data_IF_109498702781
#
_entry.id   IF_109498702781
#
_cell.length_a   1.000
_cell.length_b   1.000
_cell.length_c   1.000
_cell.angle_alpha   90.00
_cell.angle_beta   90.00
_cell.angle_gamma   90.00
#
_symmetry.space_group_name_H-M   'P 1'
#
loop_
_entity.id
_entity.type
_entity.pdbx_description
1 polymer ?
#
# COMPACT_ATOMS: atom_id res chain seq x y z
N UNK A 1 -15.56 -24.49 -1.76
CA UNK A 1 -16.96 -23.79 -1.38
C UNK A 1 -17.79 -25.02 -1.00
N UNK A 2 -18.49 -25.09 -0.02
CA UNK A 2 -19.28 -25.86 0.42
C UNK A 2 -20.78 -25.35 -0.04
N UNK A 3 -22.03 -26.33 -0.06
CA UNK A 3 -23.21 -26.14 -0.44
C UNK A 3 -23.57 -25.10 0.97
N UNK A 4 -23.61 -25.43 1.80
CA UNK A 4 -24.01 -24.83 2.86
C UNK A 4 -23.18 -23.04 2.76
N UNK A 5 -22.05 -23.03 2.46
CA UNK A 5 -21.65 -21.35 2.20
C UNK A 5 -22.30 -20.84 1.07
N UNK A 6 -22.40 -21.25 -0.09
CA UNK A 6 -23.71 -20.89 -0.98
C UNK A 6 -25.07 -20.74 -0.75
N UNK A 7 -25.50 -21.15 0.27
CA UNK A 7 -26.25 -21.01 0.89
C UNK A 7 -26.79 -19.91 1.73
N UNK A 8 -25.64 -19.23 2.81
CA UNK A 8 -25.55 -18.48 3.46
C UNK A 8 -24.96 -16.89 2.53
N UNK A 9 -24.10 -17.19 1.19
CA UNK A 9 -23.93 -16.04 0.33
C UNK A 9 -25.51 -15.28 -0.38
N UNK A 10 -26.09 -16.82 -0.56
CA UNK A 10 -27.40 -15.92 -1.42
C UNK A 10 -28.23 -15.56 0.04
N UNK A 11 -28.38 -16.07 1.37
CA UNK A 11 -28.79 -15.38 2.24
C UNK A 11 -28.52 -13.89 2.22
N UNK A 12 -27.69 -13.68 2.55
CA UNK A 12 -26.93 -12.14 2.36
C UNK A 12 -26.90 -11.37 1.71
N UNK A 13 -27.30 -11.68 0.38
CA UNK A 13 -27.53 -10.96 -0.43
C UNK A 13 -28.53 -10.51 -0.58
N UNK A 14 -30.09 -11.14 -0.37
CA UNK A 14 -31.13 -10.76 -0.06
C UNK A 14 -31.06 -9.95 1.35
N UNK A 15 -30.20 -10.22 2.18
CA UNK A 15 -30.73 -9.04 3.16
C UNK A 15 -30.04 -7.76 3.05
N UNK A 16 -29.22 -7.92 2.31
CA UNK A 16 -28.49 -6.48 1.48
C UNK A 16 -29.71 -5.68 0.73
N UNK A 17 -30.29 -6.76 0.09
CA UNK A 17 -31.45 -5.71 -0.57
C UNK A 17 -32.79 -5.09 0.51
N UNK A 18 -32.47 -6.20 1.24
CA UNK A 18 -33.94 -5.72 2.38
C UNK A 18 -33.12 -4.54 3.07
N UNK A 19 -32.03 -4.48 3.37
CA UNK A 19 -31.77 -3.09 4.42
C UNK A 19 -31.49 -1.97 3.42
N UNK A 20 -31.41 -2.33 2.33
CA UNK A 20 -31.50 -0.89 1.02
C UNK A 20 -32.77 -0.58 0.51
N UNK A 21 -33.62 -1.48 1.43
CA UNK A 21 -35.16 -1.60 1.08
C UNK A 21 -35.96 -0.50 1.97
N UNK A 22 -35.20 -0.55 3.34
CA UNK A 22 -35.71 0.41 4.73
C UNK A 22 -36.78 -1.46 5.37
N UNK A 23 -36.45 -2.07 4.95
CA UNK A 23 -37.20 -3.13 5.54
C UNK A 23 -36.45 -4.24 6.53
N UNK A 24 -35.29 -3.89 6.71
CA UNK A 24 -34.28 -4.25 7.96
C UNK A 24 -33.68 -3.32 8.49
N UNK A 25 -33.51 -2.93 9.75
CA UNK A 25 -32.86 -1.79 10.63
C UNK A 25 -31.15 -2.46 10.70
N UNK A 26 -30.41 -1.80 10.18
CA UNK A 26 -28.70 -2.04 10.14
C UNK A 26 -28.43 -1.73 11.48
N UNK A 27 -27.41 -2.58 12.28
CA UNK A 27 -26.58 -2.34 13.57
C UNK A 27 -25.61 -0.85 12.85
N UNK A 28 -25.59 0.19 13.68
CA UNK A 28 -24.34 1.15 13.53
C UNK A 28 -23.68 1.32 14.59
N UNK A 29 -22.64 0.83 14.46
CA UNK A 29 -21.23 0.62 15.17
C UNK A 29 -20.08 1.55 14.43
N UNK A 30 -20.27 3.32 15.28
CA UNK A 30 -19.91 4.31 14.81
C UNK A 30 -18.12 4.35 14.97
N UNK A 31 -17.73 3.58 16.45
CA UNK A 31 -16.50 3.31 16.95
C UNK A 31 -16.07 2.73 15.77
N UNK A 32 -16.29 1.51 15.20
CA UNK A 32 -16.15 0.89 14.22
C UNK A 32 -15.61 1.06 13.06
N UNK A 33 -16.74 1.80 13.02
CA UNK A 33 -16.21 2.55 11.38
C UNK A 33 -15.92 3.58 11.16
N UNK A 34 -15.15 4.80 12.15
CA UNK A 34 -14.15 5.60 12.38
C UNK A 34 -12.98 4.99 11.84
N UNK A 35 -12.68 3.58 13.38
CA UNK A 35 -11.42 2.73 13.53
C UNK A 35 -11.12 2.15 11.95
N UNK A 36 -12.34 1.30 10.98
CA UNK A 36 -11.72 0.95 9.65
C UNK A 36 -11.61 2.23 9.03
N UNK A 37 -12.18 3.49 8.28
CA UNK A 37 -11.60 4.57 7.92
C UNK A 37 -10.41 4.91 8.32
N UNK A 38 -9.77 5.04 9.46
CA UNK A 38 -8.53 5.89 9.68
C UNK A 38 -7.48 4.26 8.92
N UNK A 39 -8.27 2.93 8.84
CA UNK A 39 -7.32 1.82 9.01
C UNK A 39 -7.19 1.60 7.17
N UNK A 40 -8.63 2.36 6.59
CA UNK A 40 -8.34 2.06 5.01
C UNK A 40 -7.37 3.27 4.43
N UNK A 41 -7.09 4.26 4.82
CA UNK A 41 -6.10 5.26 4.74
C UNK A 41 -5.05 5.03 5.32
N UNK A 42 -4.44 4.26 6.41
CA UNK A 42 -3.02 3.59 6.35
C UNK A 42 -3.12 2.84 5.58
N UNK A 43 -3.92 1.48 4.75
CA UNK A 43 -3.71 0.89 4.04
C UNK A 43 -3.45 1.51 2.49
N UNK A 44 -4.32 2.30 1.96
CA UNK A 44 -3.68 3.12 1.01
C UNK A 44 -2.42 3.52 0.58
N UNK A 45 -1.84 4.43 2.07
CA UNK A 45 -0.92 5.05 1.97
C UNK A 45 0.58 3.99 1.94
N UNK A 46 0.51 3.09 2.92
CA UNK A 46 1.40 1.78 2.58
C UNK A 46 1.65 1.27 1.14
N UNK A 47 0.27 1.02 0.72
CA UNK A 47 0.62 0.12 -0.64
C UNK A 47 1.03 1.33 -1.91
N UNK A 48 0.92 2.90 -1.62
CA UNK A 48 1.79 3.90 -2.38
C UNK A 48 2.55 3.80 -2.21
N UNK A 49 3.23 3.86 -0.88
CA UNK A 49 4.50 4.18 -0.44
C UNK A 49 5.36 2.83 -0.82
N UNK A 50 5.12 1.80 -0.36
CA UNK A 50 5.77 0.79 -1.28
C UNK A 50 5.97 1.04 -2.83
N UNK A 51 5.01 0.81 -3.43
CA UNK A 51 5.02 0.94 -4.96
C UNK A 51 6.23 2.47 -5.44
N UNK A 52 6.01 3.17 -4.46
CA UNK A 52 7.27 4.66 -4.99
C UNK A 52 8.62 4.05 -4.44
N UNK A 53 8.79 3.24 -3.31
CA UNK A 53 9.78 3.05 -2.80
C UNK A 53 10.60 1.56 -3.55
N UNK A 54 9.84 1.11 -4.10
CA UNK A 54 10.08 0.21 -5.43
C UNK A 54 10.38 0.44 -6.18
N UNK A 55 9.95 1.08 -6.88
CA UNK A 55 10.67 1.41 -8.23
C UNK A 55 12.09 2.78 -8.06
N UNK A 56 11.92 3.32 -6.82
CA UNK A 56 13.19 4.36 -6.67
C UNK A 56 14.37 3.87 -7.13
N UNK A 57 14.96 2.52 -7.18
CA UNK A 57 16.38 2.39 -6.80
C UNK A 57 16.45 1.94 -9.17
N UNK A 58 15.11 1.66 -9.90
CA UNK A 58 14.46 1.27 -11.07
C UNK A 58 14.92 2.77 -11.69
N UNK A 59 14.40 3.90 -10.30
CA UNK A 59 14.55 5.12 -11.59
C UNK A 59 16.26 5.66 -11.02
N UNK A 60 16.86 4.96 -10.35
CA UNK A 60 18.11 5.10 -10.21
C UNK A 60 18.79 4.60 -11.24
N UNK A 61 18.88 3.31 -11.81
CA UNK A 61 19.19 2.62 -13.05
C UNK A 61 18.87 3.10 -14.10
N UNK A 62 17.81 3.56 -14.37
CA UNK A 62 17.34 4.42 -15.51
C UNK A 62 18.14 5.72 -15.92
N UNK A 63 18.26 6.67 -15.16
CA UNK A 63 18.75 7.98 -14.73
C UNK A 63 20.34 7.37 -14.96
N UNK A 64 21.26 6.28 -14.45
CA UNK A 64 22.14 6.15 -14.63
C UNK A 64 22.62 5.61 -16.04
N UNK A 65 21.83 4.64 -16.68
CA UNK A 65 21.63 4.31 -17.88
C UNK A 65 21.57 5.32 -19.29
N UNK A 66 20.64 6.50 -18.94
CA UNK A 66 21.00 7.84 -19.78
C UNK A 66 22.59 8.44 -19.30
N UNK A 67 22.84 8.70 -18.20
CA UNK A 67 24.01 9.50 -18.18
C UNK A 67 25.19 8.52 -18.74
N UNK A 68 25.40 7.47 -19.07
CA UNK A 68 25.88 6.47 -19.27
C UNK A 68 26.13 6.34 -21.25
N UNK A 69 24.60 6.50 -21.59
CA UNK A 69 24.44 6.67 -22.82
C UNK A 69 25.35 8.54 -23.47
N UNK A 70 25.33 9.28 -22.43
CA UNK A 70 25.89 10.46 -22.59
C UNK A 70 27.12 10.56 -22.92
N UNK A 71 27.74 9.61 -21.71
CA UNK A 71 29.04 9.51 -21.50
C UNK A 71 29.80 8.43 -22.56
N UNK A 72 28.99 7.64 -23.46
CA UNK A 72 29.56 7.37 -24.11
C UNK A 72 29.45 7.74 -25.96
N UNK A 73 28.39 8.60 -25.93
CA UNK A 73 28.15 9.33 -27.00
C UNK A 73 29.55 10.40 -27.07
N UNK A 74 30.01 10.88 -25.87
CA UNK A 74 30.53 11.84 -25.40
C UNK A 74 32.43 11.43 -26.14
N UNK A 75 32.64 10.06 -25.19
CA UNK A 75 33.59 9.60 -25.28
C UNK A 75 34.07 9.56 -27.26
N UNK A 76 33.05 9.17 -27.78
CA UNK A 76 33.07 8.50 -29.29
C UNK A 76 33.46 9.79 -29.84
N UNK A 77 32.75 10.86 -29.64
CA UNK A 77 33.01 12.27 -30.61
C UNK A 77 34.15 13.00 -30.12
N UNK A 78 34.77 13.03 -28.76
CA UNK A 78 35.67 13.77 -28.58
C UNK A 78 36.90 12.74 -27.99
N UNK A 79 36.44 11.27 -27.72
CA UNK A 79 37.84 10.85 -27.36
C UNK A 79 39.31 10.78 -28.40
N UNK A 80 40.04 11.06 -27.54
CA UNK A 80 41.17 11.05 -28.44
C UNK A 80 41.74 10.11 -28.22
N UNK A 81 42.63 9.65 -29.32
CA UNK A 81 43.69 8.23 -28.82
C UNK A 81 44.65 7.72 -27.75
N UNK A 82 44.77 9.01 -27.05
CA UNK A 82 45.37 9.47 -25.55
C UNK A 82 44.59 9.18 -24.74
N UNK A 83 44.86 7.96 -24.17
CA UNK A 83 43.95 7.70 -22.80
C UNK A 83 43.68 8.42 -21.53
N UNK A 84 44.15 9.66 -21.59
CA UNK A 84 44.00 10.85 -20.21
C UNK A 84 43.11 11.90 -20.54
N UNK A 85 41.87 11.89 -21.76
CA UNK A 85 41.22 12.58 -21.89
C UNK A 85 40.21 12.44 -20.64
N UNK A 86 39.61 13.68 -20.76
CA UNK A 86 38.49 13.95 -19.87
C UNK A 86 37.06 13.41 -20.15
N UNK A 87 36.76 12.94 -21.55
CA UNK A 87 35.92 12.09 -21.46
C UNK A 87 35.79 10.60 -21.04
N UNK A 88 37.31 10.26 -21.39
CA UNK A 88 37.76 9.07 -21.37
C UNK A 88 37.53 8.43 -19.73
N UNK A 89 37.82 9.15 -19.01
CA UNK A 89 37.76 9.43 -17.40
C UNK A 89 36.15 9.33 -16.89
N UNK A 90 35.40 10.46 -17.41
CA UNK A 90 34.06 10.79 -17.32
C UNK A 90 33.39 9.35 -17.48
N UNK A 91 33.75 8.48 -18.58
CA UNK A 91 33.36 7.18 -18.74
C UNK A 91 33.11 6.08 -18.40
N UNK A 92 34.64 6.23 -17.74
CA UNK A 92 35.05 5.42 -16.34
C UNK A 92 34.16 5.39 -15.50
N UNK A 93 34.46 6.85 -14.59
CA UNK A 93 33.87 6.92 -13.60
C UNK A 93 32.07 7.22 -13.21
N UNK A 94 31.30 7.13 -14.74
CA UNK A 94 30.08 6.50 -14.84
C UNK A 94 30.13 5.19 -14.97
N UNK A 95 31.16 4.16 -15.15
CA UNK A 95 30.87 2.91 -15.30
C UNK A 95 30.93 2.46 -13.57
N UNK A 96 32.31 2.82 -13.21
CA UNK A 96 32.31 2.54 -11.59
C UNK A 96 30.96 2.85 -10.82
N UNK A 97 30.55 4.40 -11.36
CA UNK A 97 29.12 4.23 -10.29
C UNK A 97 28.09 3.35 -10.42
N UNK A 98 27.97 2.57 -11.85
CA UNK A 98 26.67 1.63 -12.21
C UNK A 98 27.51 0.27 -11.30
N UNK A 99 28.73 0.04 -11.45
CA UNK A 99 29.38 -1.41 -11.27
C UNK A 99 29.49 -1.63 -9.64
N UNK A 100 30.46 -0.55 -9.26
CA UNK A 100 30.42 -0.43 -7.56
C UNK A 100 29.32 0.40 -6.61
N UNK A 101 28.64 1.54 -7.03
CA UNK A 101 27.58 2.48 -6.26
C UNK A 101 26.96 1.53 -5.72
N UNK A 102 26.16 1.28 -7.33
CA UNK A 102 24.52 1.02 -7.11
C UNK A 102 24.35 -0.30 -6.72
N UNK A 103 25.26 -1.25 -6.66
CA UNK A 103 24.42 -2.49 -6.75
C UNK A 103 24.87 -3.21 -5.21
N UNK A 104 25.51 -2.39 -4.38
CA UNK A 104 26.18 -2.13 -3.22
C UNK A 104 24.89 -1.20 -1.83
N UNK A 105 24.23 -0.87 -2.53
CA UNK A 105 22.99 -0.38 -1.97
C UNK A 105 21.71 -0.94 -2.58
N UNK A 106 22.00 -1.62 -3.23
CA UNK A 106 20.65 -2.60 -3.43
C UNK A 106 20.11 -3.58 -2.10
N UNK A 107 21.33 -4.37 -1.57
CA UNK A 107 20.97 -5.23 -0.33
C UNK A 107 20.40 -4.61 0.70
N UNK A 108 21.27 -3.52 1.41
CA UNK A 108 20.55 -2.70 2.62
C UNK A 108 19.35 -2.03 2.41
N UNK A 109 19.03 -1.58 0.85
CA UNK A 109 17.47 -1.02 0.44
C UNK A 109 16.67 -1.89 0.94
N UNK A 110 16.67 -3.23 0.43
CA UNK A 110 15.68 -4.05 0.30
C UNK A 110 15.52 -4.65 1.91
N UNK A 111 16.58 -4.98 2.34
CA UNK A 111 16.46 -5.39 4.15
C UNK A 111 16.14 -4.79 4.53
N UNK A 112 16.01 -3.79 4.97
CA UNK A 112 15.65 -2.20 5.61
C UNK A 112 14.75 -1.65 5.40
N UNK A 113 14.07 -1.05 4.27
CA UNK A 113 13.34 -0.70 3.68
C UNK A 113 11.86 -1.69 3.42
N UNK A 114 12.03 -2.30 1.74
CA UNK A 114 11.06 -3.08 1.36
C UNK A 114 10.74 -4.02 2.15
N UNK A 115 11.14 -4.87 2.90
CA UNK A 115 11.00 -5.80 3.72
C UNK A 115 10.17 -5.57 4.49
N UNK A 116 10.53 -5.09 5.65
CA UNK A 116 9.60 -3.92 6.74
C UNK A 116 8.17 -3.61 6.20
N UNK A 117 8.41 -3.27 5.21
CA UNK A 117 7.06 -2.67 4.29
C UNK A 117 6.18 -3.93 3.46
N UNK A 118 6.88 -4.55 3.27
CA UNK A 118 5.92 -5.91 2.43
C UNK A 118 5.21 -6.67 4.24
N UNK A 119 6.32 -6.83 4.89
CA UNK A 119 5.81 -7.72 6.12
C UNK A 119 4.03 -6.29 6.82
N UNK A 120 4.39 -5.28 6.69
CA UNK A 120 3.34 -4.66 6.97
C UNK A 120 2.30 -4.56 6.03
N UNK A 121 2.36 -4.53 4.84
CA UNK A 121 1.53 -4.68 3.50
C UNK A 121 0.69 -6.13 3.62
N UNK A 122 1.49 -7.44 4.24
CA UNK A 122 0.79 -8.27 4.55
C UNK A 122 0.05 -8.77 6.04
N UNK A 123 0.11 -7.79 7.20
CA UNK A 123 -0.67 -7.40 7.84
C UNK A 123 -1.71 -6.69 7.67
N UNK A 124 -2.17 -6.06 6.57
CA UNK A 124 -3.28 -4.97 5.99
C UNK A 124 -3.71 -5.74 5.15
N UNK A 125 -3.41 -6.62 4.33
CA UNK A 125 -3.92 -7.69 3.90
C UNK A 125 -4.53 -8.76 4.67
N UNK A 126 -4.37 -9.25 6.00
CA UNK A 126 -4.73 -9.84 7.16
C UNK A 126 -6.04 -9.58 7.79
N UNK A 127 -5.93 -8.27 7.95
CA UNK A 127 -6.99 -6.98 8.93
C UNK A 127 -7.68 -6.93 7.71
N UNK A 128 -7.65 -6.39 6.49
CA UNK A 128 -8.86 -6.67 5.34
C UNK A 128 -9.32 -8.37 5.14
N UNK A 129 -8.53 -8.80 5.28
CA UNK A 129 -9.94 -10.50 5.71
C UNK A 129 -10.69 -10.30 6.33
N UNK A 130 -9.83 -9.89 7.94
CA UNK A 130 -10.74 -10.42 9.53
C UNK A 130 -12.05 -8.75 9.40
N UNK A 131 -12.06 -7.77 8.61
CA UNK A 131 -12.97 -7.06 8.34
C UNK A 131 -14.27 -7.24 7.39
N UNK A 132 -13.73 -8.03 6.16
CA UNK A 132 -14.51 -8.31 5.50
C UNK A 132 -15.29 -9.44 6.29
N UNK A 133 -14.86 -10.25 6.67
CA UNK A 133 -14.99 -11.46 7.77
C UNK A 133 -16.55 -11.28 8.77
N UNK A 134 -16.06 -9.82 9.66
CA UNK A 134 -16.96 -9.11 10.31
C UNK A 134 -18.05 -8.73 9.43
N UNK A 135 -17.76 -8.25 8.55
CA UNK A 135 -19.23 -7.32 7.57
C UNK A 135 -20.28 -8.56 7.02
N UNK A 136 -19.58 -9.69 6.87
CA UNK A 136 -20.59 -10.52 6.47
C UNK A 136 -21.40 -11.25 7.72
N UNK A 137 -20.35 -11.33 9.02
CA UNK A 137 -21.05 -12.18 10.45
C UNK A 137 -22.19 -11.21 10.67
N UNK A 138 -21.67 -9.64 10.93
CA UNK A 138 -23.10 -8.44 10.77
C UNK A 138 -24.07 -8.43 10.29
N UNK A 139 -23.98 -8.73 8.41
CA UNK A 139 -25.05 -9.00 8.37
C UNK A 139 -25.98 -10.15 8.49
N UNK A 140 -25.30 -11.25 8.48
CA UNK A 140 -25.70 -12.55 9.26
C UNK A 140 -26.23 -12.32 10.79
N UNK A 141 -25.78 -11.65 11.59
CA UNK A 141 -26.49 -10.99 12.88
C UNK A 141 -27.79 -9.61 12.79
N UNK A 142 -27.46 -8.89 11.77
CA UNK A 142 -29.15 -7.99 11.77
C UNK A 142 -30.28 -9.05 11.14
N UNK A 143 -29.82 -9.94 10.09
CA UNK A 143 -30.76 -10.92 9.79
C UNK A 143 -31.17 -11.91 11.08
N UNK A 144 -30.45 -12.35 11.98
CA UNK A 144 -30.62 -13.32 12.62
C UNK A 144 -31.77 -11.89 14.02
N UNK A 145 -31.29 -11.08 13.87
CA UNK A 145 -32.17 -10.13 15.32
C UNK A 145 -33.19 -9.86 14.70
N UNK A 146 -33.63 -9.21 13.46
CA UNK A 146 -35.12 -9.41 12.70
C UNK A 146 -36.22 -10.60 12.84
N UNK A 147 -35.10 -12.01 13.00
CA UNK A 147 -35.90 -13.28 13.03
C UNK A 147 -35.98 -13.44 14.30
N UNK A 148 -35.05 -13.38 15.37
CA UNK A 148 -35.54 -13.13 16.71
C UNK A 148 -36.54 -12.19 17.36
N UNK A 149 -36.55 -11.16 16.67
CA UNK A 149 -37.79 -10.38 17.56
C UNK A 149 -39.22 -10.88 17.01
N UNK A 150 -39.37 -11.37 15.83
CA UNK A 150 -40.61 -12.16 15.23
C UNK A 150 -40.27 -13.48 15.88
N UNK A 151 -39.58 -14.52 16.00
CA UNK A 151 -39.38 -15.85 17.05
C UNK A 151 -39.99 -15.48 18.13
N UNK A 152 -39.17 -14.41 19.08
CA UNK A 152 -39.56 -14.08 20.77
C UNK A 152 -41.24 -13.47 20.84
N UNK A 153 -41.88 -12.66 19.54
CA UNK A 153 -43.36 -12.32 19.47
C UNK A 153 -44.31 -13.42 19.21
N UNK A 154 -43.32 -14.41 18.41
CA UNK A 154 -44.41 -15.67 18.03
C UNK A 154 -44.27 -16.96 19.10
N UNK A 155 -43.22 -17.08 19.86
CA UNK A 155 -43.58 -17.62 20.95
C UNK A 155 -44.27 -17.21 22.45
N UNK A 156 -43.97 -15.73 22.58
CA UNK A 156 -45.16 -15.55 23.37
C UNK A 156 -46.34 -15.41 23.15
N UNK A 157 -46.90 -15.45 21.97
CA UNK A 157 -48.09 -15.56 21.02
C UNK A 157 -48.58 -17.28 21.37
N UNK A 158 -47.43 -18.07 20.90
CA UNK A 158 -47.66 -19.63 21.84
C UNK A 158 -47.53 -19.81 23.15
N UNK A 159 -46.62 -19.46 24.21
CA UNK A 159 -46.99 -18.87 25.48
C UNK A 159 -48.13 -19.13 26.12
N UNK A 160 -49.19 -18.12 25.60
CA UNK A 160 -50.41 -17.24 25.83
C UNK A 160 -51.53 -18.36 25.28
N UNK A 161 -51.34 -18.79 24.17
CA UNK A 161 -52.58 -19.87 23.99
C UNK A 161 -52.08 -20.97 24.04
N UNK A 162 -50.83 -21.58 24.80
CA UNK A 162 -51.00 -22.63 25.97
C UNK A 162 -51.43 -22.89 26.90
N UNK A 163 -51.36 -21.24 27.88
CA UNK A 163 -51.88 -21.00 29.22
C UNK A 163 -53.68 -20.78 28.92
N UNK A 164 -53.89 -20.33 28.00
CA UNK A 164 -55.59 -20.16 27.29
C UNK A 164 -56.56 -21.58 27.06
N UNK A 165 -55.45 -22.51 26.27
CA UNK A 165 -56.22 -23.33 25.31
C UNK A 165 -55.72 -24.74 25.94
N UNK A 166 -56.21 -25.93 26.10
CA UNK A 166 -55.99 -27.12 26.68
C UNK A 166 -54.93 -27.94 25.70
N UNK A 167 -53.60 -27.80 26.12
CA UNK A 167 -52.69 -28.87 25.19
C UNK A 167 -52.55 -29.61 24.32
N UNK A 168 -52.61 -29.06 22.89
CA UNK A 168 -52.27 -29.66 21.39
C UNK A 168 -50.71 -30.19 21.27
N UNK A 169 -50.35 -31.14 21.37
CA UNK A 169 -49.09 -32.07 21.38
C UNK A 169 -48.51 -31.20 20.51
N UNK A 170 -48.99 -31.09 19.23
CA UNK A 170 -48.51 -29.75 17.62
C UNK A 170 -47.80 -28.75 18.55
N UNK A 171 -48.72 -28.09 19.38
CA UNK A 171 -48.13 -26.51 19.95
C UNK A 171 -46.98 -26.81 20.68
N UNK A 172 -46.91 -27.82 21.42
CA UNK A 172 -45.48 -28.34 22.38
C UNK A 172 -44.57 -28.32 21.63
N UNK A 173 -44.62 -29.06 20.04
CA UNK A 173 -43.23 -29.39 19.30
C UNK A 173 -42.91 -27.96 18.75
N UNK A 174 -43.71 -26.97 18.17
CA UNK A 174 -43.31 -26.27 17.67
C UNK A 174 -42.97 -24.78 18.67
N UNK A 175 -43.19 -25.32 20.10
CA UNK A 175 -42.65 -24.05 21.05
C UNK A 175 -41.02 -24.37 20.85
N UNK A 176 -41.08 -26.12 21.02
CA UNK A 176 -39.79 -26.42 21.41
C UNK A 176 -38.51 -26.20 19.96
N UNK A 177 -39.15 -26.08 18.70
CA UNK A 177 -38.46 -25.68 17.79
C UNK A 177 -38.06 -24.33 17.48
N UNK A 178 -38.70 -23.57 18.05
CA UNK A 178 -38.70 -22.13 18.17
C UNK A 178 -38.12 -21.69 18.98
N UNK A 179 -37.57 -22.74 20.34
CA UNK A 179 -37.10 -22.24 21.33
C UNK A 179 -35.10 -22.77 20.88
N UNK A 180 -35.33 -24.03 19.78
CA UNK A 180 -33.74 -23.95 19.17
C UNK A 180 -33.52 -23.16 18.72
N UNK A 181 -34.24 -22.48 17.86
CA UNK A 181 -34.36 -21.02 16.66
C UNK A 181 -33.68 -20.08 17.60
N UNK A 182 -34.03 -19.64 18.65
CA UNK A 182 -33.89 -18.94 19.60
C UNK A 182 -32.25 -19.01 19.92
N UNK A 183 -32.15 -20.17 20.64
CA UNK A 183 -30.47 -20.58 21.27
C UNK A 183 -30.01 -20.54 20.12
N UNK A 184 -29.57 -21.21 19.13
CA UNK A 184 -28.64 -21.44 17.91
C UNK A 184 -28.63 -19.60 17.60
N UNK A 185 -29.93 -18.66 17.53
CA UNK A 185 -29.67 -17.33 16.97
C UNK A 185 -28.55 -16.43 18.01
N UNK A 186 -29.04 -17.00 19.34
CA UNK A 186 -28.27 -16.46 20.51
C UNK A 186 -26.61 -16.64 20.19
N UNK A 187 -26.36 -17.53 20.27
CA UNK A 187 -24.66 -18.27 19.85
C UNK A 187 -24.25 -17.45 18.27
N UNK A 188 -25.18 -17.24 17.72
CA UNK A 188 -24.66 -16.58 17.20
C UNK A 188 -24.21 -15.41 16.75
N UNK A 189 -25.33 -14.71 17.82
CA UNK A 189 -24.91 -13.10 18.11
C UNK A 189 -24.01 -13.39 18.90
N UNK A 190 -23.54 -13.87 19.79
CA UNK A 190 -21.82 -14.38 21.39
C UNK A 190 -20.98 -14.28 20.13
N UNK A 191 -21.14 -15.23 18.99
CA UNK A 191 -19.71 -15.31 18.05
C UNK A 191 -19.61 -13.97 17.79
N UNK A 192 -20.50 -13.32 17.23
CA UNK A 192 -20.31 -11.75 16.64
C UNK A 192 -19.89 -10.87 17.53
N UNK A 193 -20.25 -10.64 18.57
CA UNK A 193 -19.74 -9.32 19.55
C UNK A 193 -18.42 -9.91 19.61
N UNK A 194 -18.26 -11.04 20.14
CA UNK A 194 -16.68 -11.77 20.42
C UNK A 194 -15.69 -11.33 19.24
N UNK A 195 -16.35 -11.26 18.04
CA UNK A 195 -15.59 -11.68 16.90
C UNK A 195 -15.18 -9.63 17.11
N UNK A 196 -16.16 -9.10 16.97
CA UNK A 196 -16.36 -7.72 17.07
C UNK A 196 -15.24 -6.75 17.98
N UNK A 197 -15.51 -7.20 19.58
CA UNK A 197 -14.58 -6.60 20.50
C UNK A 197 -13.36 -6.83 20.45
N UNK A 198 -13.30 -7.66 19.38
CA UNK A 198 -11.60 -8.41 19.45
C UNK A 198 -11.36 -7.51 18.60
N UNK A 199 -11.34 -7.37 16.77
CA UNK A 199 -11.08 -6.91 15.69
C UNK A 199 -11.21 -5.37 16.43
N UNK A 200 -11.91 -4.74 16.93
CA UNK A 200 -11.93 -2.99 17.95
C UNK A 200 -10.44 -3.39 18.21
N UNK A 201 -10.26 -3.77 19.76
CA UNK A 201 -8.78 -3.77 20.44
C UNK A 201 -7.44 -4.16 19.20
N UNK A 202 -7.63 -4.93 18.35
CA UNK A 202 -6.73 -5.43 17.60
C UNK A 202 -6.16 -4.63 16.81
N UNK A 203 -6.94 -3.87 16.11
CA UNK A 203 -7.05 -2.74 14.98
C UNK A 203 -6.66 -1.38 16.05
N UNK A 204 -7.34 -1.22 16.80
CA UNK A 204 -6.78 -0.22 18.08
C UNK A 204 -4.68 -0.22 17.88
N UNK A 205 -5.08 -1.09 18.63
CA UNK A 205 -3.03 -1.70 18.72
C UNK A 205 -2.51 -1.52 17.41
N UNK A 206 -2.90 -2.03 16.30
CA UNK A 206 -2.52 -2.33 15.17
C UNK A 206 -1.99 -0.58 14.39
N UNK A 207 -2.93 0.29 14.93
CA UNK A 207 -3.18 1.74 14.71
C UNK A 207 -1.87 2.26 15.35
N UNK A 208 -1.69 2.12 17.33
CA UNK A 208 -1.10 2.51 18.15
C UNK A 208 0.78 2.06 17.40
N UNK A 209 1.09 1.00 16.83
CA UNK A 209 1.97 0.16 16.73
C UNK A 209 2.66 0.79 15.13
N UNK A 210 1.80 1.75 14.29
CA UNK A 210 2.55 1.98 13.08
C UNK A 210 3.88 2.85 13.13
N UNK A 211 3.42 4.12 14.15
CA UNK A 211 4.63 5.06 14.04
C UNK A 211 5.92 4.39 14.43
N UNK A 212 6.07 3.30 15.60
CA UNK A 212 6.86 2.32 15.34
C UNK A 212 7.54 1.67 14.52
N UNK A 213 6.85 1.34 13.50
CA UNK A 213 7.02 0.78 11.94
C UNK A 213 7.78 1.87 11.16
N UNK A 214 6.97 2.67 11.02
CA UNK A 214 7.49 3.83 9.91
C UNK A 214 8.53 4.46 10.65
N UNK A 215 9.01 5.17 11.80
CA UNK A 215 10.10 5.94 12.13
C UNK A 215 11.08 5.16 11.73
N UNK A 216 11.45 3.69 11.66
CA UNK A 216 13.08 3.13 11.39
C UNK A 216 12.77 3.09 10.12
N UNK A 217 11.80 2.79 9.48
CA UNK A 217 11.93 3.07 8.00
C UNK A 217 12.19 3.76 7.37
N UNK A 218 11.78 5.08 7.57
CA UNK A 218 12.05 6.54 7.09
C UNK A 218 13.58 7.13 7.32
N UNK A 219 13.87 6.54 8.54
CA UNK A 219 14.91 6.71 8.79
C UNK A 219 16.19 6.03 7.97
N UNK A 220 15.81 4.78 8.26
CA UNK A 220 16.68 3.66 7.25
C UNK A 220 16.82 4.60 5.26
N UNK A 221 15.63 4.89 4.93
CA UNK A 221 15.70 5.59 3.76
C UNK A 221 16.26 6.54 3.53
N UNK A 222 16.55 7.59 4.66
CA UNK A 222 17.07 8.75 4.70
C UNK A 222 18.93 8.50 4.42
N UNK A 223 19.18 7.68 5.24
CA UNK A 223 20.33 7.11 5.58
C UNK A 223 20.64 6.08 4.40
N UNK A 224 20.49 5.75 3.69
CA UNK A 224 20.18 4.68 2.43
C UNK A 224 20.39 5.94 1.52
N UNK A 225 20.18 6.34 1.25
CA UNK A 225 19.75 7.63 -0.02
C UNK A 225 21.01 8.51 0.00
N UNK A 226 20.95 8.95 1.39
CA UNK A 226 21.99 9.74 2.33
C UNK A 226 23.28 9.34 1.02
N UNK A 227 23.81 7.91 1.99
CA UNK A 227 24.85 7.17 1.37
C UNK A 227 25.17 6.96 -0.28
N UNK A 228 23.95 6.73 -0.88
CA UNK A 228 24.26 6.62 -2.43
C UNK A 228 24.74 8.32 -2.76
N UNK A 229 23.97 8.95 -2.37
CA UNK A 229 24.56 10.07 -2.99
C UNK A 229 26.15 10.81 -2.72
N UNK A 230 26.53 10.43 -1.27
CA UNK A 230 27.76 10.72 -0.93
C UNK A 230 28.68 9.43 -1.94
N UNK A 231 29.00 8.67 -1.69
CA UNK A 231 29.45 7.56 -2.87
C UNK A 231 29.31 8.07 -4.27
N UNK A 232 28.28 8.77 -4.57
CA UNK A 232 28.12 9.05 -6.26
C UNK A 232 29.18 10.41 -6.34
N UNK A 233 29.02 11.42 -5.07
CA UNK A 233 29.44 12.44 -5.22
C UNK A 233 31.31 12.05 -4.97
N UNK A 234 31.42 11.58 -4.06
CA UNK A 234 33.31 11.02 -4.18
C UNK A 234 33.64 10.13 -5.22
N UNK A 235 32.45 9.51 -5.90
CA UNK A 235 33.26 9.20 -7.05
C UNK A 235 33.28 9.88 -8.44
N UNK A 236 32.36 11.11 -8.56
CA UNK A 236 32.42 12.21 -9.24
C UNK A 236 33.72 13.20 -8.92
N UNK A 237 33.63 13.30 -7.67
CA UNK A 237 35.10 14.46 -7.65
C UNK A 237 36.45 13.84 -7.78
N UNK A 238 36.30 12.79 -7.85
CA UNK A 238 37.71 11.52 -7.81
C UNK A 238 38.18 12.21 -9.53
N UNK A 239 36.97 12.25 -10.56
CA UNK A 239 37.10 12.93 -12.05
C UNK A 239 37.54 14.28 -11.55
N UNK A 240 37.56 15.06 -10.76
CA UNK A 240 37.45 16.71 -10.85
C UNK A 240 38.67 16.87 -11.25
N UNK A 241 39.85 16.43 -10.89
CA UNK A 241 41.68 16.56 -11.43
C UNK A 241 41.63 16.80 -13.06
N UNK A 242 40.85 15.79 -13.49
CA UNK A 242 41.11 15.53 -15.30
C UNK A 242 40.32 16.58 -15.78
N UNK A 243 39.28 17.13 -15.49
CA UNK A 243 38.34 18.48 -15.75
C UNK A 243 39.15 19.64 -16.11
N UNK A 244 39.92 19.71 -17.09
CA UNK A 244 40.41 21.03 -17.96
C UNK A 244 40.27 22.04 -17.28
N UNK A 245 41.50 22.75 -17.23
CA UNK A 245 42.12 23.53 -16.03
C UNK A 245 41.70 25.18 -16.79
N UNK A 246 41.35 25.13 -17.94
CA UNK A 246 40.35 26.25 -18.61
C UNK A 246 38.69 26.36 -18.08
N UNK A 247 38.33 24.89 -17.98
CA UNK A 247 36.63 24.93 -17.34
C UNK A 247 36.79 25.54 -15.67
N UNK A 248 38.02 25.26 -14.80
CA UNK A 248 38.39 25.37 -13.61
C UNK A 248 38.25 26.73 -13.61
N UNK A 249 38.87 27.83 -14.41
CA UNK A 249 38.85 29.18 -14.11
C UNK A 249 37.60 29.77 -14.55
N UNK A 250 36.82 29.16 -15.85
CA UNK A 250 35.96 29.64 -16.62
C UNK A 250 34.00 29.65 -15.33
N UNK A 251 34.69 28.70 -14.28
CA UNK A 251 33.98 28.55 -13.25
C UNK A 251 33.60 28.87 -11.77
N UNK A 252 35.36 29.42 -11.81
CA UNK A 252 35.73 30.56 -11.18
C UNK A 252 35.36 32.29 -11.50
N UNK A 253 35.40 32.21 -12.68
CA UNK A 253 35.07 33.66 -13.38
C UNK A 253 33.52 33.92 -13.59
N UNK A 254 33.14 33.00 -13.20
CA UNK A 254 31.27 32.52 -13.37
C UNK A 254 31.20 33.29 -15.16
N UNK A 255 31.97 32.73 -15.65
CA UNK A 255 31.69 33.22 -17.55
C UNK A 255 30.80 31.47 -17.69
N UNK A 256 30.99 30.59 -17.13
CA UNK A 256 30.74 29.15 -17.25
C UNK A 256 28.83 29.15 -17.84
N UNK A 257 27.95 29.56 -16.73
CA UNK A 257 26.53 29.58 -17.00
C UNK A 257 26.49 30.41 -18.16
N UNK A 258 27.05 31.88 -18.93
CA UNK A 258 26.84 32.22 -19.55
C UNK A 258 27.30 31.63 -21.27
N UNK A 259 27.59 30.44 -21.07
CA UNK A 259 28.49 29.50 -21.65
C UNK A 259 27.89 28.27 -22.22
N UNK A 260 27.59 27.77 -21.14
CA UNK A 260 25.75 26.64 -21.02
C UNK A 260 25.02 27.05 -21.69
N UNK A 261 24.55 28.18 -21.49
CA UNK A 261 22.88 29.25 -22.05
C UNK A 261 23.53 29.23 -23.54
N UNK A 262 24.12 29.64 -23.87
CA UNK A 262 24.96 29.94 -25.61
C UNK A 262 25.07 28.36 -26.07
N UNK A 263 25.20 27.77 -25.05
CA UNK A 263 25.15 25.86 -25.85
C UNK A 263 24.01 25.56 -26.01
N UNK A 264 23.22 25.47 -24.82
CA UNK A 264 21.80 25.34 -24.96
C UNK A 264 20.77 26.03 -25.77
N UNK A 265 20.88 27.13 -26.53
CA UNK A 265 20.53 28.30 -27.56
C UNK A 265 21.07 27.49 -28.60
N UNK A 266 22.00 27.15 -28.94
CA UNK A 266 22.64 26.29 -29.92
C UNK A 266 21.86 25.17 -30.30
N UNK A 267 21.83 24.52 -29.01
CA UNK A 267 21.03 23.00 -29.58
C UNK A 267 19.62 23.20 -29.72
N UNK A 268 18.98 24.15 -29.09
CA UNK A 268 17.74 24.65 -29.58
C UNK A 268 17.37 24.94 -30.95
N UNK A 269 18.30 25.64 -31.53
CA UNK A 269 18.46 26.07 -32.75
C UNK A 269 18.82 24.58 -33.70
N UNK A 270 19.45 23.99 -33.22
CA UNK A 270 19.61 22.59 -34.37
C UNK A 270 18.55 21.62 -34.17
N UNK A 271 17.69 21.47 -33.01
CA UNK A 271 16.70 20.90 -32.86
C UNK A 271 15.23 21.53 -33.51
N UNK A 272 15.10 22.67 -34.46
CA UNK A 272 14.49 23.39 -34.59
C UNK A 272 14.89 23.23 -36.67
N UNK A 273 16.46 22.84 -36.85
CA UNK A 273 16.50 22.93 -38.05
C UNK A 273 16.53 21.77 -38.25
N UNK A 274 16.26 20.31 -38.11
CA UNK A 274 16.06 19.24 -38.44
C UNK A 274 14.44 19.03 -38.86
N UNK A 275 13.97 19.44 -38.92
CA UNK A 275 11.85 19.50 -38.96
C UNK A 275 12.13 20.75 -40.23
N UNK A 276 12.65 21.22 -41.13
CA UNK A 276 12.61 22.13 -41.93
C UNK A 276 12.96 22.29 -43.40
N UNK A 277 13.79 20.71 -43.61
CA UNK A 277 13.86 20.49 -44.78
C UNK A 277 13.25 19.36 -45.10
N UNK A 278 12.34 19.17 -45.33
CA UNK A 278 11.77 18.50 -45.87
C UNK A 278 10.50 19.27 -47.17
#
# INVERSE_FOLDING_TARGET
MSWSGFKKAVNRAGTQVLMKTNHLDESLDEEFDFQEKNFRIIQQFTQELYNRLSSLLENHHSCLKANLAVATTLNSYYGTSTTDGFEGKYLEIVNRIKDDVLPNSVEPFNYTILQPLETLKQYNEEFDLLIKKRYRKKLDYDMLQSKLSKLTTEKEQLEFDKRNNSLDSQTERHLESVSKSITESLETEEEYLQLNSKLKVELSEFMSLRLSYLDPIFESFIKVQSKIFMDIYDTLKSGLPYVDSLSKEDYQSKILDSRIDNILSKMEALNLQAYIDD
#
